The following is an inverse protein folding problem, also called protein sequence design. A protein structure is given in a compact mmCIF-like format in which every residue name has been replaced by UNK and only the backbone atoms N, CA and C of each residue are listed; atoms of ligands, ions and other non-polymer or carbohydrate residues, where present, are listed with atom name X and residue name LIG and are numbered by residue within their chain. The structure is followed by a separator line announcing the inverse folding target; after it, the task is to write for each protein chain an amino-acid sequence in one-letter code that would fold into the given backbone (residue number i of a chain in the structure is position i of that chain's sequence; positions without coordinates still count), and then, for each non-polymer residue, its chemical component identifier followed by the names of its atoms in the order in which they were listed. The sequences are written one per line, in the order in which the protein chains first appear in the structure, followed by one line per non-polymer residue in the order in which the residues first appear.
data_IF_109707798615
#
_entry.id   IF_109707798615
#
_cell.length_a   1.000
_cell.length_b   1.000
_cell.length_c   1.000
_cell.angle_alpha   90.00
_cell.angle_beta   90.00
_cell.angle_gamma   90.00
#
_symmetry.space_group_name_H-M   'P 1'
#
loop_
_entity.id
_entity.type
_entity.pdbx_description
1 polymer ?
#
# COMPACT_ATOMS: atom_id res chain seq x y z
N UNK A 1 16.83 11.91 -12.02
CA UNK A 1 15.99 12.90 -11.10
C UNK A 1 15.81 13.11 -9.81
N UNK A 2 15.04 14.38 -9.74
CA UNK A 2 14.89 15.01 -8.09
C UNK A 2 14.00 14.00 -7.88
N UNK A 3 13.78 13.78 -6.22
CA UNK A 3 12.97 12.90 -5.42
C UNK A 3 11.29 13.55 -5.99
N UNK A 4 11.46 14.86 -6.14
CA UNK A 4 9.88 15.28 -6.49
C UNK A 4 9.38 14.43 -7.92
N UNK A 5 10.23 14.86 -8.55
CA UNK A 5 9.97 14.24 -9.82
C UNK A 5 9.60 12.65 -9.67
N UNK A 6 9.99 11.73 -8.73
CA UNK A 6 10.33 10.22 -8.54
C UNK A 6 9.00 10.40 -7.90
N UNK A 7 8.64 10.83 -6.81
CA UNK A 7 7.28 11.46 -6.23
C UNK A 7 6.11 10.92 -7.21
N UNK A 8 6.15 12.31 -8.19
CA UNK A 8 5.32 12.71 -9.08
C UNK A 8 4.78 11.42 -10.18
N UNK A 9 6.27 11.19 -10.63
CA UNK A 9 6.02 10.29 -11.91
C UNK A 9 5.34 8.63 -10.91
N UNK A 10 5.68 7.97 -9.67
CA UNK A 10 5.01 7.24 -9.26
C UNK A 10 3.32 7.22 -8.36
N UNK A 11 3.07 8.56 -7.92
CA UNK A 11 1.56 8.84 -8.15
C UNK A 11 1.01 8.87 -9.47
N UNK A 12 1.24 9.50 -10.60
CA UNK A 12 0.73 9.34 -11.82
C UNK A 12 0.36 7.80 -12.60
N UNK A 13 1.19 6.14 -11.51
CA UNK A 13 0.91 5.11 -12.26
C UNK A 13 -0.02 5.04 -11.45
N UNK A 14 -0.83 5.35 -10.20
CA UNK A 14 -1.94 5.14 -9.68
C UNK A 14 -3.10 5.96 -9.38
N UNK A 15 -3.00 7.22 -10.34
CA UNK A 15 -3.94 8.04 -10.53
C UNK A 15 -3.92 9.02 -9.46
N UNK A 16 -2.94 9.60 -8.68
CA UNK A 16 -2.74 9.95 -7.42
C UNK A 16 -1.73 11.60 -8.11
N UNK A 17 -2.37 12.23 -7.61
CA UNK A 17 -0.81 13.97 -7.11
C UNK A 17 0.03 13.41 -6.06
N UNK A 18 1.20 14.41 -6.34
CA UNK A 18 2.51 13.72 -5.32
C UNK A 18 2.20 14.29 -4.13
N UNK A 19 0.77 15.17 -3.75
CA UNK A 19 -0.06 15.49 -2.51
C UNK A 19 0.03 14.22 -1.86
N UNK A 20 -1.38 13.71 -2.63
CA UNK A 20 -2.13 12.97 -1.95
C UNK A 20 -1.40 11.16 -1.71
N UNK A 21 -0.23 11.10 -2.73
CA UNK A 21 0.66 10.01 -2.36
C UNK A 21 1.68 9.76 -1.00
N UNK A 22 2.37 11.47 -0.61
CA UNK A 22 2.63 11.33 0.61
C UNK A 22 1.93 11.31 1.59
N UNK A 23 0.74 12.36 1.61
CA UNK A 23 -0.48 11.90 2.50
C UNK A 23 -0.29 10.07 2.80
N UNK A 24 -1.08 9.36 1.84
CA UNK A 24 -0.95 7.98 2.03
C UNK A 24 -0.16 7.83 2.68
N UNK A 25 1.45 7.40 2.33
CA UNK A 25 2.21 7.28 2.87
C UNK A 25 2.41 7.60 4.39
N UNK A 26 2.23 8.64 4.77
CA UNK A 26 1.84 9.45 5.85
C UNK A 26 0.91 9.11 7.38
N UNK A 27 0.17 8.20 6.30
CA UNK A 27 -1.13 7.60 7.62
C UNK A 27 -0.51 6.76 8.47
N UNK A 28 0.32 6.11 7.70
CA UNK A 28 0.61 4.92 8.67
C UNK A 28 2.43 4.79 8.34
N UNK A 29 3.19 4.19 9.51
CA UNK A 29 4.72 4.38 8.89
C UNK A 29 5.03 2.70 8.45
N UNK A 30 4.13 2.09 8.59
CA UNK A 30 4.49 0.29 8.52
C UNK A 30 3.47 0.05 7.29
N UNK A 31 3.51 -2.01 7.25
CA UNK A 31 2.12 -1.86 6.62
C UNK A 31 1.21 -2.06 6.93
N UNK A 32 0.00 -1.70 6.49
CA UNK A 32 -1.34 -1.94 6.81
C UNK A 32 -1.85 -2.84 6.93
N UNK A 33 -1.42 -3.65 6.56
CA UNK A 33 -1.85 -5.61 7.36
C UNK A 33 -1.25 -5.95 8.45
N UNK A 34 0.34 -5.90 8.58
CA UNK A 34 1.10 -6.51 9.46
C UNK A 34 1.75 -5.27 10.30
N UNK A 35 1.20 -4.49 10.16
CA UNK A 35 2.15 -3.43 11.05
C UNK A 35 3.90 -3.08 10.92
N UNK A 36 4.52 -4.37 9.72
CA UNK A 36 5.81 -4.16 10.15
C UNK A 36 6.12 -3.26 9.41
N UNK A 37 7.72 -2.59 9.94
CA UNK A 37 8.01 -1.53 9.42
C UNK A 37 9.13 -1.58 8.33
N UNK A 38 9.48 -1.09 7.42
CA UNK A 38 10.40 -1.56 6.18
C UNK A 38 11.82 -1.52 6.83
N UNK A 39 12.58 -2.36 6.37
CA UNK A 39 13.69 -2.40 7.28
C UNK A 39 14.57 -2.09 7.15
N UNK A 40 14.67 -1.08 6.36
CA UNK A 40 15.61 0.20 6.20
C UNK A 40 14.44 1.41 5.80
N UNK A 41 15.16 2.20 6.26
CA UNK A 41 14.53 3.91 5.61
C UNK A 41 13.80 3.91 4.73
N UNK A 42 14.63 3.26 3.56
CA UNK A 42 15.14 3.58 2.05
C UNK A 42 14.09 2.71 1.71
N UNK A 43 13.97 1.99 2.38
CA UNK A 43 13.44 0.21 1.30
C UNK A 43 11.99 1.23 1.15
N UNK A 44 11.65 1.18 -0.27
CA UNK A 44 9.78 1.28 -0.91
C UNK A 44 9.49 0.23 -0.01
N UNK A 45 7.89 1.00 0.28
CA UNK A 45 6.94 0.26 0.63
C UNK A 45 6.12 0.10 -0.72
N UNK A 46 5.36 -0.91 -0.87
CA UNK A 46 4.17 -1.21 -2.36
C UNK A 46 2.84 -0.44 -1.85
N UNK A 47 2.87 0.08 -3.11
CA UNK A 47 1.30 0.66 -3.11
C UNK A 47 0.36 -0.32 -3.62
N UNK A 48 -0.75 -0.53 -2.59
CA UNK A 48 -1.85 -1.78 -2.95
C UNK A 48 -2.90 -1.04 -3.63
N UNK A 49 -2.98 -2.02 -4.69
CA UNK A 49 -4.23 -1.10 -5.72
C UNK A 49 -5.29 -2.23 -6.00
N UNK A 50 -6.47 -2.27 -6.60
CA UNK A 50 -7.35 -3.20 -6.73
C UNK A 50 -7.07 -3.19 -8.38
N UNK A 51 -6.65 -4.29 -9.01
CA UNK A 51 -6.82 -4.72 -9.98
C UNK A 51 -7.94 -4.41 -11.06
N UNK A 52 -9.33 -4.97 -11.02
CA UNK A 52 -10.01 -4.07 -11.50
C UNK A 52 -10.57 -2.91 -11.56
N UNK A 53 -10.39 -1.95 -10.79
CA UNK A 53 -11.29 -0.83 -10.08
C UNK A 53 -9.76 0.58 -10.59
N UNK A 54 -8.70 -0.05 -10.28
CA UNK A 54 -7.97 0.63 -10.38
C UNK A 54 -7.40 1.83 -8.71
N UNK A 55 -8.53 0.96 -7.79
CA UNK A 55 -8.42 2.36 -6.46
C UNK A 55 -7.11 1.73 -6.10
N UNK A 56 -6.51 2.78 -5.34
CA UNK A 56 -5.82 2.74 -3.80
C UNK A 56 -5.97 2.36 -2.91
N UNK A 57 -5.65 0.97 -2.23
CA UNK A 57 -6.29 0.61 -0.79
C UNK A 57 -5.43 1.00 0.30
N UNK A 58 -4.17 1.03 0.04
CA UNK A 58 -3.30 1.36 0.66
C UNK A 58 -1.86 1.14 0.86
N UNK A 59 -0.76 1.01 1.47
CA UNK A 59 0.76 0.65 1.82
C UNK A 59 0.84 -0.42 2.37
N UNK A 60 1.53 -1.70 1.77
CA UNK A 60 1.68 -2.94 2.18
C UNK A 60 3.26 -2.98 1.78
N UNK A 61 3.95 -4.15 3.20
CA UNK A 61 5.44 -4.63 2.71
C UNK A 61 5.12 -5.69 1.65
N UNK A 62 6.35 -5.88 1.27
CA UNK A 62 6.73 -6.67 0.13
C UNK A 62 5.77 -8.34 0.30
N UNK A 63 5.88 -8.21 1.45
CA UNK A 63 5.33 -10.08 1.70
C UNK A 63 3.60 -9.94 1.97
N UNK A 64 3.28 -9.12 2.16
CA UNK A 64 1.67 -8.81 2.16
C UNK A 64 1.57 -8.54 0.93
N UNK A 65 2.00 -7.28 0.06
CA UNK A 65 1.59 -7.51 -1.19
C UNK A 65 1.52 -8.06 -1.58
N UNK A 66 2.89 -8.46 -2.44
CA UNK A 66 3.12 -9.85 -3.07
C UNK A 66 2.60 -11.29 -2.65
N UNK A 67 2.98 -11.71 -1.76
CA UNK A 67 2.62 -13.16 -1.17
C UNK A 67 1.53 -13.42 -0.49
N UNK A 68 1.13 -12.98 0.23
CA UNK A 68 -0.26 -12.63 1.35
C UNK A 68 -1.42 -12.90 0.03
N UNK A 69 -1.85 -11.17 -0.01
CA UNK A 69 -2.72 -10.92 -1.26
C UNK A 69 -2.33 -11.31 -2.97
N UNK A 70 -1.41 -11.30 -3.06
CA UNK A 70 -1.19 -12.00 -4.42
C UNK A 70 -1.34 -13.12 -4.74
N UNK A 71 -0.61 -14.26 -4.06
CA UNK A 71 -0.76 -15.68 -4.09
C UNK A 71 -1.37 -16.54 -2.77
N UNK A 72 -1.75 -15.96 -1.75
CA UNK A 72 -2.59 -16.22 -0.59
C UNK A 72 -1.46 -17.03 -0.41
N UNK A 73 -0.20 -17.09 -0.10
CA UNK A 73 0.91 -17.78 0.37
C UNK A 73 0.97 -18.32 2.02
N UNK A 74 0.84 -17.18 2.59
CA UNK A 74 1.04 -17.67 3.84
C UNK A 74 -0.14 -18.24 4.96
N UNK A 75 0.47 -19.03 5.84
CA UNK A 75 -0.50 -19.71 6.51
C UNK A 75 -0.49 -19.13 7.62
N UNK A 76 -0.50 -17.75 8.23
CA UNK A 76 -0.46 -17.17 9.52
C UNK A 76 -1.93 -16.89 9.52
N UNK A 77 -2.92 -17.25 10.24
CA UNK A 77 -4.23 -17.08 10.45
C UNK A 77 -4.75 -15.80 10.87
N UNK A 78 -3.50 -15.01 12.01
CA UNK A 78 -4.21 -13.76 12.08
C UNK A 78 -3.38 -13.10 11.35
N UNK A 79 -2.80 -13.36 10.00
CA UNK A 79 -2.55 -12.37 8.96
C UNK A 79 -3.58 -12.14 7.88
N UNK A 80 -3.42 -13.82 8.15
CA UNK A 80 -4.80 -13.73 6.60
C UNK A 80 -6.53 -13.14 7.18
N UNK A 81 -6.56 -12.75 8.13
CA UNK A 81 -7.97 -12.29 9.24
C UNK A 81 -7.47 -10.57 9.08
N UNK A 82 -6.27 -10.26 9.35
CA UNK A 82 -6.38 -8.93 8.96
C UNK A 82 -6.36 -8.72 7.86
N UNK A 83 -5.72 -9.68 6.66
CA UNK A 83 -6.20 -8.92 4.80
C UNK A 83 -7.55 -9.30 4.85
N UNK A 84 -8.12 -9.79 5.51
CA UNK A 84 -9.74 -9.42 4.93
C UNK A 84 -10.27 -8.36 5.65
N UNK A 85 -9.84 -8.13 6.49
CA UNK A 85 -10.39 -6.94 7.69
C UNK A 85 -9.84 -5.40 6.86
N UNK A 86 -8.72 -5.93 6.24
CA UNK A 86 -8.23 -4.46 5.46
C UNK A 86 -8.80 -4.67 4.33
N UNK A 87 -9.06 -5.65 3.41
CA UNK A 87 -10.07 -5.97 2.12
C UNK A 87 -11.56 -5.31 2.28
N UNK A 88 -12.22 -5.78 3.54
CA UNK A 88 -13.60 -5.60 2.96
C UNK A 88 -14.46 -4.13 3.10
N UNK A 89 -13.17 -3.87 3.78
CA UNK A 89 -14.17 -2.09 4.19
C UNK A 89 -12.99 -1.26 3.45
N UNK A 90 -12.43 -1.03 1.83
CA UNK A 90 -11.56 -0.73 1.60
C UNK A 90 -11.25 0.59 1.50
N UNK A 91 -9.72 1.06 2.45
CA UNK A 91 -9.85 2.76 2.05
C UNK A 91 -9.50 2.76 0.20
N UNK A 92 -9.80 4.14 0.12
CA UNK A 92 -9.78 4.56 -1.28
C UNK A 92 -9.43 5.65 -1.34
N UNK A 93 -8.26 5.96 -1.88
CA UNK A 93 -7.02 7.17 -1.59
C UNK A 93 -7.91 8.75 -2.71
N UNK A 94 -8.59 8.02 -3.23
CA UNK A 94 -9.07 9.32 -4.33
C UNK A 94 -10.39 9.80 -3.53
N UNK A 95 -11.19 9.22 -2.16
CA UNK A 95 -11.94 9.86 -1.57
C UNK A 95 -11.60 9.96 -0.36
N UNK A 96 -10.74 9.38 -0.06
CA UNK A 96 -9.96 9.86 1.74
C UNK A 96 -9.43 10.35 1.61
N UNK A 97 -8.80 10.72 1.09
CA UNK A 97 -7.57 11.96 1.22
C UNK A 97 -7.75 13.09 1.05
#
# INVERSE_FOLDING_TARGET
MTDDKKLAARARRYGLTSFQLEALLAIKPGCWICGRLPPKPLKRRYIDHDHKTGRVRGVLCFTCNYRLLGKGALNEASLHLAAFTYLRDPFDARKDL
#
